data_IF_071734110946
#
_entry.id   IF_071734110946
#
_cell.length_a   1.000
_cell.length_b   1.000
_cell.length_c   1.000
_cell.angle_alpha   90.00
_cell.angle_beta   90.00
_cell.angle_gamma   90.00
#
_symmetry.space_group_name_H-M   'P 1'
#
loop_
_entity.id
_entity.type
_entity.pdbx_description
1 polymer ?
#
# COMPACT_ATOMS: atom_id res chain seq x y z
N UNK A 1 4.06 -4.20 -0.52
CA UNK A 1 5.24 -4.09 0.46
C UNK A 1 5.83 -3.67 -0.65
N UNK A 2 6.42 -2.43 -1.10
CA UNK A 2 7.32 -1.61 -2.14
C UNK A 2 8.68 -1.90 -1.54
N UNK A 3 8.87 -2.33 -0.65
CA UNK A 3 10.50 -2.35 0.37
C UNK A 3 11.54 -3.52 -0.80
N UNK A 4 10.52 -4.15 -1.37
CA UNK A 4 11.50 -5.22 -2.36
C UNK A 4 12.29 -5.04 -3.24
N UNK A 5 12.26 -3.78 -3.55
CA UNK A 5 13.14 -3.57 -5.06
C UNK A 5 14.02 -2.20 -3.98
N UNK A 6 13.81 -1.94 -2.55
CA UNK A 6 14.32 -0.97 -2.07
C UNK A 6 16.12 -1.58 -1.55
N UNK A 7 17.06 -0.60 -1.72
CA UNK A 7 18.24 -0.60 -0.79
C UNK A 7 18.57 -0.60 0.43
N UNK A 8 18.82 -1.42 1.95
CA UNK A 8 18.87 -1.15 3.21
C UNK A 8 19.96 -0.74 3.37
N UNK A 9 20.74 0.09 3.94
CA UNK A 9 21.81 0.53 4.86
C UNK A 9 21.26 0.63 6.41
N UNK A 10 22.61 0.54 7.19
CA UNK A 10 22.40 1.09 8.41
C UNK A 10 24.06 1.54 8.68
N UNK A 11 24.16 2.05 9.70
CA UNK A 11 25.25 3.33 9.98
C UNK A 11 26.68 2.54 10.64
N UNK A 12 25.81 1.12 11.72
CA UNK A 12 26.71 0.38 12.81
C UNK A 12 28.07 0.10 11.40
N UNK A 13 28.98 0.25 12.55
CA UNK A 13 30.86 -0.33 11.70
C UNK A 13 30.76 -1.81 11.58
N UNK A 14 29.92 -2.50 11.98
CA UNK A 14 29.73 -3.93 11.69
C UNK A 14 28.44 -4.09 10.79
N UNK A 15 29.03 -3.89 9.24
CA UNK A 15 28.44 -3.87 7.93
C UNK A 15 27.77 -4.99 7.50
N UNK A 16 27.06 -5.73 8.34
CA UNK A 16 26.14 -7.02 7.88
C UNK A 16 24.95 -6.04 6.89
N UNK A 17 25.63 -5.69 5.78
CA UNK A 17 24.44 -5.11 4.60
C UNK A 17 23.04 -6.15 4.57
N UNK A 18 23.72 -7.53 4.49
CA UNK A 18 22.84 -8.39 4.53
C UNK A 18 21.63 -8.34 5.55
N UNK A 19 22.17 -8.23 6.72
CA UNK A 19 20.96 -7.74 7.74
C UNK A 19 19.87 -6.38 7.81
N UNK A 20 20.51 -5.29 6.97
CA UNK A 20 19.62 -4.48 6.95
C UNK A 20 18.72 -4.85 5.46
N UNK A 21 19.22 -5.46 4.60
CA UNK A 21 18.42 -5.50 3.47
C UNK A 21 17.19 -6.75 3.93
N UNK A 22 17.71 -7.88 4.59
CA UNK A 22 16.97 -8.96 4.98
C UNK A 22 15.72 -8.53 5.68
N UNK A 23 16.11 -7.28 6.29
CA UNK A 23 14.39 -6.60 6.52
C UNK A 23 13.62 -6.15 5.77
N UNK A 24 14.15 -6.07 5.06
CA UNK A 24 12.66 -5.58 3.56
C UNK A 24 12.12 -6.98 3.11
N UNK A 25 12.68 -7.74 2.98
CA UNK A 25 12.38 -9.19 2.16
C UNK A 25 11.46 -10.02 2.88
N UNK A 26 11.01 -9.97 4.40
CA UNK A 26 10.37 -10.33 5.05
C UNK A 26 11.07 -11.95 5.62
N UNK A 27 12.01 -12.15 4.70
CA UNK A 27 13.06 -12.99 5.12
C UNK A 27 13.71 -13.11 6.69
N UNK A 28 13.84 -14.54 7.34
CA UNK A 28 13.72 -14.63 8.57
C UNK A 28 14.66 -13.69 9.88
N UNK A 29 14.27 -12.85 11.04
CA UNK A 29 14.36 -12.32 11.87
C UNK A 29 16.00 -11.76 11.62
N UNK A 30 16.52 -11.19 11.37
CA UNK A 30 18.31 -10.48 11.07
C UNK A 30 18.19 -9.29 12.25
N UNK A 31 19.14 -9.83 13.13
CA UNK A 31 19.77 -9.37 14.18
C UNK A 31 20.35 -7.92 13.81
N UNK A 32 19.90 -6.74 13.45
CA UNK A 32 21.28 -5.83 13.28
C UNK A 32 21.82 -5.29 14.48
N UNK A 33 22.31 -5.97 15.39
CA UNK A 33 23.48 -5.83 16.34
C UNK A 33 24.73 -5.48 16.40
N UNK A 34 24.91 -4.14 16.73
CA UNK A 34 26.45 -3.52 16.82
C UNK A 34 26.42 -3.93 17.86
N UNK A 35 27.76 -5.08 18.07
CA UNK A 35 28.34 -5.07 19.51
C UNK A 35 29.28 -4.15 19.86
N UNK A 36 29.49 -3.05 19.03
CA UNK A 36 30.14 -1.79 19.61
C UNK A 36 29.07 -0.73 20.12
N UNK A 37 29.09 -0.11 21.27
CA UNK A 37 28.76 0.85 21.65
C UNK A 37 28.55 2.25 21.52
N UNK A 38 29.72 2.50 20.34
CA UNK A 38 30.13 3.71 20.02
C UNK A 38 29.67 4.57 19.72
N UNK A 39 28.70 4.16 18.41
CA UNK A 39 27.83 4.60 17.63
C UNK A 39 26.80 5.67 18.36
N UNK A 40 27.03 7.16 18.22
CA UNK A 40 26.50 7.72 18.90
C UNK A 40 25.06 7.91 18.30
N UNK A 41 24.97 8.07 17.01
CA UNK A 41 23.83 8.70 15.99
C UNK A 41 23.46 7.52 15.41
N UNK A 42 23.10 5.89 15.65
CA UNK A 42 22.18 4.85 15.41
C UNK A 42 21.59 5.41 14.42
N UNK A 43 21.80 4.64 12.88
CA UNK A 43 20.51 4.95 11.88
C UNK A 43 20.26 3.34 11.64
N UNK A 44 19.16 3.26 10.62
CA UNK A 44 18.56 2.27 9.47
C UNK A 44 18.16 2.84 7.79
N UNK A 45 18.15 3.15 7.51
CA UNK A 45 18.02 3.60 6.00
C UNK A 45 17.43 2.63 4.65
N UNK A 46 16.63 3.46 4.10
CA UNK A 46 16.04 2.26 2.77
C UNK A 46 16.17 3.14 1.80
N UNK A 47 17.13 3.22 0.51
CA UNK A 47 16.69 4.12 -0.05
C UNK A 47 15.97 3.29 -1.55
N UNK A 48 15.54 4.40 -2.19
CA UNK A 48 14.77 3.84 -3.59
C UNK A 48 15.41 4.32 -4.84
N UNK A 49 15.59 3.95 -5.56
CA UNK A 49 16.72 4.08 -6.89
C UNK A 49 15.13 4.77 -7.51
N UNK A 50 14.48 4.25 -8.09
CA UNK A 50 13.67 4.58 -9.21
C UNK A 50 12.17 4.77 -8.71
N UNK A 51 11.96 5.34 -7.65
CA UNK A 51 10.69 5.53 -6.73
C UNK A 51 10.09 6.52 -6.66
N UNK A 52 8.94 6.99 -7.03
CA UNK A 52 8.08 8.48 -7.33
C UNK A 52 6.82 7.99 -6.64
N UNK A 53 6.47 6.93 -6.01
CA UNK A 53 5.17 6.90 -5.43
C UNK A 53 4.75 7.42 -4.21
N UNK A 54 3.74 7.56 -4.02
CA UNK A 54 3.13 8.15 -2.46
C UNK A 54 3.09 7.23 -1.88
N UNK A 55 3.89 7.61 -0.52
CA UNK A 55 3.87 6.87 0.86
C UNK A 55 3.21 7.05 1.85
N UNK A 56 1.89 6.08 2.19
CA UNK A 56 0.58 6.50 2.85
C UNK A 56 0.99 5.38 4.49
N UNK A 57 1.73 4.60 4.47
CA UNK A 57 1.92 4.15 5.58
C UNK A 57 3.23 3.24 5.81
N UNK A 58 3.87 3.29 6.85
CA UNK A 58 5.36 2.39 7.26
C UNK A 58 4.81 1.42 8.35
N UNK A 59 5.21 0.50 8.16
CA UNK A 59 5.27 -0.14 9.39
C UNK A 59 6.62 -0.88 9.66
N UNK A 60 6.64 -0.41 10.75
CA UNK A 60 8.27 -1.78 11.44
C UNK A 60 8.22 -2.36 12.56
N UNK A 61 8.76 -3.29 12.65
CA UNK A 61 8.31 -4.35 13.72
C UNK A 61 9.94 -4.75 13.48
N UNK A 62 9.90 -5.02 15.32
CA UNK A 62 11.06 -5.46 16.10
C UNK A 62 10.95 -7.29 16.44
N UNK A 63 12.29 -7.67 16.92
CA UNK A 63 12.20 -8.87 17.02
C UNK A 63 11.56 -9.40 18.54
N UNK A 64 11.21 -10.32 18.80
CA UNK A 64 10.26 -10.74 19.31
C UNK A 64 11.06 -10.99 20.87
N UNK A 65 12.42 -11.64 20.69
CA UNK A 65 13.15 -11.90 21.58
C UNK A 65 13.59 -10.25 22.43
N UNK A 66 13.48 -9.17 21.91
CA UNK A 66 14.11 -7.66 22.44
C UNK A 66 13.08 -6.58 21.99
N UNK A 67 11.70 -6.36 22.62
CA UNK A 67 10.96 -5.49 22.58
C UNK A 67 11.31 -4.40 22.70
N UNK A 68 12.73 -4.30 23.87
CA UNK A 68 12.84 -2.97 24.26
C UNK A 68 13.79 -2.01 23.27
N UNK A 69 13.80 -2.63 22.09
CA UNK A 69 14.78 -2.17 21.14
C UNK A 69 14.56 -1.10 20.11
N UNK A 70 12.93 -1.24 20.01
CA UNK A 70 12.23 -0.45 19.40
C UNK A 70 11.46 1.05 19.99
N UNK A 71 12.30 2.08 20.42
CA UNK A 71 12.07 2.91 21.64
C UNK A 71 13.11 4.30 21.38
N UNK A 72 12.30 5.17 21.35
CA UNK A 72 12.75 6.52 20.68
C UNK A 72 13.50 6.19 19.73
N UNK A 73 12.57 5.99 18.51
CA UNK A 73 13.19 5.98 17.19
C UNK A 73 11.95 7.44 16.50
N UNK A 74 13.24 7.81 15.78
CA UNK A 74 12.64 9.30 14.64
C UNK A 74 12.73 8.51 13.36
N UNK A 75 11.31 8.94 12.62
CA UNK A 75 11.12 8.43 11.68
C UNK A 75 11.51 9.44 10.39
N UNK A 76 12.28 9.75 9.52
CA UNK A 76 12.49 10.71 8.42
C UNK A 76 11.66 10.47 6.66
N UNK A 77 11.36 10.72 6.42
CA UNK A 77 11.12 10.64 4.86
C UNK A 77 11.68 11.92 4.00
N UNK A 78 12.62 11.34 2.86
CA UNK A 78 13.08 12.45 2.58
C UNK A 78 13.18 12.15 0.78
N UNK A 79 12.88 12.69 0.11
CA UNK A 79 12.81 13.36 -1.21
C UNK A 79 14.29 13.04 -2.03
N UNK A 80 14.52 13.22 -3.55
CA UNK A 80 15.01 13.67 -4.07
C UNK A 80 16.19 14.36 -3.28
N UNK A 81 17.42 14.10 -3.48
CA UNK A 81 18.77 15.12 -2.91
C UNK A 81 19.91 15.56 -4.26
N UNK A 82 20.39 16.61 -4.44
CA UNK A 82 20.84 16.82 -5.73
C UNK A 82 22.21 16.23 -5.93
N UNK A 83 22.53 15.31 -4.51
CA UNK A 83 23.77 14.76 -4.82
C UNK A 83 23.54 13.38 -3.68
N UNK A 84 24.54 12.55 -4.27
CA UNK A 84 24.72 11.14 -2.76
C UNK A 84 25.04 11.31 -1.19
N UNK A 85 25.59 12.82 -1.23
CA UNK A 85 26.20 13.11 0.27
C UNK A 85 25.51 14.12 0.92
N UNK A 86 24.29 14.75 0.21
CA UNK A 86 23.46 15.71 0.68
C UNK A 86 22.30 14.96 0.69
N UNK A 87 21.75 14.89 1.83
CA UNK A 87 20.30 14.09 2.60
C UNK A 87 19.63 15.11 1.86
N UNK A 88 18.66 14.64 0.73
CA UNK A 88 17.28 15.22 0.16
C UNK A 88 16.43 15.93 0.91
N UNK A 89 15.48 16.96 0.67
CA UNK A 89 14.71 17.08 1.13
C UNK A 89 14.05 16.52 2.11
N UNK A 90 13.55 16.86 3.61
CA UNK A 90 12.99 16.15 4.56
C UNK A 90 11.31 16.07 4.00
N UNK A 91 10.78 15.63 3.92
CA UNK A 91 9.31 15.37 3.39
C UNK A 91 8.43 15.49 4.46
N UNK A 92 8.61 14.43 5.68
CA UNK A 92 8.04 13.96 6.73
C UNK A 92 9.17 13.75 7.89
N UNK A 93 8.57 13.72 8.91
CA UNK A 93 8.77 13.05 10.37
C UNK A 93 8.50 13.20 11.04
N UNK A 94 8.37 12.12 12.27
CA UNK A 94 7.36 11.45 13.45
C UNK A 94 8.48 10.93 14.59
N UNK A 95 8.03 11.06 16.16
CA UNK A 95 9.26 10.72 16.82
C UNK A 95 7.70 9.34 17.43
N UNK A 96 8.91 8.34 18.00
CA UNK A 96 8.06 6.98 18.01
C UNK A 96 8.23 6.51 19.48
N UNK A 97 7.93 6.54 20.79
CA UNK A 97 8.60 5.57 21.99
C UNK A 97 7.75 4.60 22.22
N UNK A 98 7.67 3.55 21.22
CA UNK A 98 7.01 2.44 21.43
C UNK A 98 7.93 1.28 22.29
N UNK A 99 7.30 0.30 23.39
CA UNK A 99 7.77 -0.56 23.82
C UNK A 99 7.18 -1.78 23.43
N UNK A 100 6.98 -2.14 22.56
CA UNK A 100 6.27 -2.89 21.57
C UNK A 100 6.85 -3.53 20.62
N UNK A 101 6.33 -4.72 20.38
CA UNK A 101 6.91 -5.81 19.23
C UNK A 101 7.27 -4.95 17.90
N UNK A 102 6.56 -3.86 17.65
CA UNK A 102 6.24 -3.06 16.28
C UNK A 102 5.14 -1.55 16.38
N UNK A 103 5.62 -0.56 15.21
CA UNK A 103 4.90 0.45 15.17
C UNK A 103 4.13 0.66 14.29
N UNK A 104 3.20 1.30 13.91
CA UNK A 104 2.81 2.14 12.87
C UNK A 104 2.68 3.21 12.77
N UNK A 105 2.91 3.73 11.41
CA UNK A 105 3.15 5.25 11.05
C UNK A 105 2.15 5.60 9.77
N UNK A 106 1.29 6.58 9.92
CA UNK A 106 0.12 6.54 8.72
C UNK A 106 0.57 7.96 8.61
N UNK A 107 0.76 8.16 6.99
CA UNK A 107 1.34 9.32 6.86
C UNK A 107 -0.25 10.21 6.35
N UNK A 108 -0.18 11.50 7.26
CA UNK A 108 -1.62 12.40 6.72
C UNK A 108 -1.19 13.66 6.93
N UNK A 109 -0.75 14.31 5.60
CA UNK A 109 -1.19 13.64 4.18
C UNK A 109 -0.20 12.98 3.92
N UNK A 110 -0.68 11.34 2.59
CA UNK A 110 0.38 11.34 2.02
C UNK A 110 1.85 11.66 1.36
N UNK A 111 2.41 10.91 1.57
CA UNK A 111 3.62 11.78 1.05
C UNK A 111 4.17 11.30 -0.49
N UNK A 112 4.38 12.31 -1.62
CA UNK A 112 4.94 11.53 -2.30
C UNK A 112 6.12 12.19 -2.39
N UNK A 113 6.92 11.16 -3.62
CA UNK A 113 8.37 11.69 -3.88
C UNK A 113 9.15 11.07 -2.78
N UNK A 114 9.28 10.05 -2.34
CA UNK A 114 9.94 9.64 -0.94
C UNK A 114 10.98 9.18 -1.92
N UNK A 115 12.55 8.88 -2.00
CA UNK A 115 13.62 8.75 -2.17
C UNK A 115 14.39 7.46 -1.38
N UNK A 116 14.19 8.16 0.22
CA UNK A 116 14.29 7.05 1.37
C UNK A 116 13.91 7.47 2.35
N UNK A 117 13.76 6.49 3.25
CA UNK A 117 12.81 6.09 4.54
C UNK A 117 14.27 5.76 5.53
N UNK A 118 14.61 6.96 6.70
CA UNK A 118 15.48 6.58 7.78
C UNK A 118 14.76 6.90 8.72
N UNK A 119 15.56 5.19 10.09
CA UNK A 119 15.12 5.04 10.83
C UNK A 119 16.17 5.66 12.11
N UNK A 120 15.95 6.42 12.67
CA UNK A 120 17.29 6.96 13.38
C UNK A 120 16.55 7.33 15.24
N UNK A 121 17.85 6.71 16.05
CA UNK A 121 17.55 7.10 17.48
C UNK A 121 17.65 8.30 17.75
N UNK A 122 16.78 8.59 19.24
CA UNK A 122 16.78 9.78 19.27
C UNK A 122 17.76 10.17 21.07
N UNK A 123 18.36 10.92 20.58
CA UNK A 123 18.92 11.20 22.01
C UNK A 123 18.58 11.70 23.14
N UNK A 124 18.99 11.35 24.61
CA UNK A 124 20.08 10.83 24.56
C UNK A 124 19.90 9.50 24.75
N UNK A 125 20.40 8.35 24.29
CA UNK A 125 20.74 6.50 24.33
C UNK A 125 21.32 6.65 25.48
N UNK A 126 20.53 5.87 26.40
CA UNK A 126 21.22 5.08 27.34
C UNK A 126 22.28 4.33 26.76
N UNK A 127 23.63 3.99 27.90
CA UNK A 127 24.54 3.15 26.98
C UNK A 127 23.78 0.98 26.64
N UNK A 128 24.50 0.17 26.49
CA UNK A 128 23.87 -0.69 25.63
C UNK A 128 23.19 -0.70 24.57
N UNK A 129 21.76 -1.61 24.76
CA UNK A 129 21.09 -1.77 23.65
C UNK A 129 20.24 -0.99 23.18
N UNK A 130 20.29 0.19 23.97
CA UNK A 130 19.54 1.43 23.47
C UNK A 130 19.97 1.96 22.06
N UNK A 131 21.40 1.74 21.67
CA UNK A 131 21.68 2.27 20.59
C UNK A 131 21.96 1.05 19.51
N UNK A 132 20.84 0.62 18.97
CA UNK A 132 20.97 -0.15 18.74
C UNK A 132 19.10 -0.55 17.65
N UNK A 133 19.08 -0.76 16.36
CA UNK A 133 17.90 -1.50 16.08
C UNK A 133 17.79 -2.91 16.25
N UNK A 134 16.82 -3.47 16.70
CA UNK A 134 16.26 -5.15 16.30
C UNK A 134 15.43 -5.09 15.89
N UNK A 135 15.36 -4.67 14.01
CA UNK A 135 14.09 -4.63 13.55
C UNK A 135 14.45 -6.27 12.64
N UNK A 136 12.63 -6.61 12.94
CA UNK A 136 12.62 -7.81 12.16
C UNK A 136 12.12 -7.66 10.44
N UNK A 137 11.70 -6.73 10.27
CA UNK A 137 10.94 -6.39 9.24
C UNK A 137 10.61 -4.59 9.11
N UNK A 138 11.14 -3.79 8.23
CA UNK A 138 10.16 -2.39 7.77
C UNK A 138 9.08 -2.96 6.77
N UNK A 139 8.19 -2.86 6.22
CA UNK A 139 7.14 -2.92 5.54
C UNK A 139 6.49 -1.44 5.09
N UNK A 140 6.75 -1.26 3.53
CA UNK A 140 6.39 0.77 3.38
C UNK A 140 5.34 0.01 2.26
N UNK A 141 4.05 0.71 2.28
CA UNK A 141 2.94 0.98 1.89
C UNK A 141 2.94 2.32 1.15
N UNK A 142 2.26 2.16 -0.59
CA UNK A 142 2.21 2.98 -1.03
C UNK A 142 0.87 2.96 -2.19
N UNK A 143 0.53 4.12 -1.99
CA UNK A 143 -1.21 4.65 -3.24
C UNK A 143 -0.84 3.68 -4.71
N UNK A 144 0.43 4.00 -4.87
CA UNK A 144 0.65 3.60 -6.58
C UNK A 144 1.08 2.18 -6.73
N UNK A 145 2.27 1.47 -5.76
CA UNK A 145 2.15 0.22 -5.37
C UNK A 145 1.31 -0.73 -5.99
N UNK A 146 -0.20 -0.59 -6.18
CA UNK A 146 -1.31 -1.26 -6.23
C UNK A 146 -1.42 -1.26 -7.38
N UNK A 147 -1.15 0.52 -8.68
CA UNK A 147 -1.07 -0.29 -9.78
C UNK A 147 -0.24 -0.62 -10.43
N UNK A 148 1.27 -0.70 -9.82
CA UNK A 148 2.19 -1.39 -10.59
C UNK A 148 1.97 -3.02 -10.76
N UNK A 149 1.23 -3.51 -9.39
CA UNK A 149 1.59 -4.85 -9.45
C UNK A 149 0.49 -5.49 -9.92
N UNK A 150 -1.01 -4.48 -10.50
CA UNK A 150 -1.60 -4.52 -11.47
C UNK A 150 -1.52 -4.56 -12.94
N UNK A 151 -0.85 -3.40 -12.96
CA UNK A 151 0.08 -3.86 -14.42
C UNK A 151 0.99 -4.83 -14.55
N UNK A 152 1.83 -4.93 -13.58
CA UNK A 152 2.35 -6.53 -14.04
C UNK A 152 1.88 -7.84 -13.97
N UNK A 153 0.75 -8.02 -12.95
CA UNK A 153 -0.25 -8.78 -13.44
C UNK A 153 -0.84 -8.98 -15.10
N UNK A 154 -1.44 -7.61 -15.33
CA UNK A 154 -1.96 -7.74 -16.25
C UNK A 154 -1.02 -7.96 -17.63
N UNK A 155 -0.02 -7.42 -17.37
CA UNK A 155 1.22 -7.81 -18.34
C UNK A 155 1.50 -9.64 -18.27
N UNK A 156 1.12 -9.81 -17.42
CA UNK A 156 1.51 -11.17 -17.32
C UNK A 156 0.41 -12.15 -17.78
N UNK A 157 -0.60 -11.81 -18.03
CA UNK A 157 -1.83 -12.22 -19.00
C UNK A 157 -1.91 -11.85 -20.55
N UNK A 158 -1.14 -11.19 -21.14
CA UNK A 158 -1.03 -10.86 -22.10
C UNK A 158 -1.34 -9.24 -22.49
N UNK A 159 -2.28 -9.02 -21.92
CA UNK A 159 -3.00 -7.54 -21.98
C UNK A 159 -2.23 -6.12 -21.63
N UNK A 160 -1.85 -5.61 -22.53
CA UNK A 160 -1.47 -4.40 -22.63
C UNK A 160 -2.17 -3.14 -21.79
N UNK A 161 -1.35 -2.11 -21.60
CA UNK A 161 -1.82 -1.00 -21.07
C UNK A 161 -2.78 -0.26 -22.03
N UNK A 162 -2.92 -0.42 -23.05
CA UNK A 162 -3.89 0.18 -24.15
C UNK A 162 -5.12 -0.67 -23.49
N UNK A 163 -5.29 -1.61 -23.96
CA UNK A 163 -6.94 -2.50 -23.76
C UNK A 163 -7.10 -2.40 -22.22
N UNK A 164 -6.04 -2.16 -21.67
CA UNK A 164 -6.60 -2.32 -20.00
C UNK A 164 -7.73 -0.42 -19.91
N UNK A 165 -6.98 0.23 -20.45
CA UNK A 165 -7.48 1.59 -20.48
C UNK A 165 -8.84 1.79 -21.48
N UNK A 166 -8.76 0.99 -22.55
CA UNK A 166 -9.77 0.77 -23.51
C UNK A 166 -11.03 0.09 -22.76
N UNK A 167 -10.71 -1.11 -21.44
CA UNK A 167 -11.69 -1.47 -20.91
C UNK A 167 -12.30 -0.64 -19.89
N UNK A 168 -11.13 0.26 -18.96
CA UNK A 168 -11.92 1.43 -18.22
C UNK A 168 -13.22 2.09 -19.04
N UNK A 169 -12.28 2.72 -19.88
CA UNK A 169 -13.27 4.35 -20.80
C UNK A 169 -14.21 3.45 -21.00
N UNK A 170 -14.41 1.70 -21.77
CA UNK A 170 -15.85 1.89 -22.50
C UNK A 170 -16.80 1.23 -20.49
N UNK A 171 -16.34 0.54 -19.48
CA UNK A 171 -17.04 0.52 -18.41
C UNK A 171 -17.41 2.20 -17.76
N UNK A 172 -16.63 3.07 -17.90
CA UNK A 172 -16.98 4.04 -17.67
C UNK A 172 -18.16 4.85 -18.18
N UNK A 173 -17.92 4.75 -19.52
CA UNK A 173 -18.73 5.30 -20.38
C UNK A 173 -20.06 4.49 -20.52
N UNK A 174 -20.35 3.52 -19.99
CA UNK A 174 -21.60 2.29 -19.63
C UNK A 174 -21.82 3.04 -18.74
N UNK A 175 -21.57 3.13 -17.56
CA UNK A 175 -21.72 3.37 -16.47
C UNK A 175 -22.20 5.10 -15.65
N UNK A 176 -21.38 6.01 -16.57
CA UNK A 176 -22.03 7.54 -17.17
C UNK A 176 -23.32 7.20 -17.80
N UNK A 177 -24.58 7.16 -17.13
CA UNK A 177 -25.37 6.89 -18.05
C UNK A 177 -25.86 8.45 -18.96
N UNK A 178 -26.08 9.64 -18.09
CA UNK A 178 -26.17 10.78 -18.32
C UNK A 178 -24.95 11.69 -18.96
N UNK A 179 -24.03 10.82 -19.17
CA UNK A 179 -22.68 11.34 -20.40
C UNK A 179 -22.34 12.64 -19.42
N UNK A 180 -22.45 13.02 -18.41
CA UNK A 180 -21.80 14.15 -17.58
C UNK A 180 -20.16 14.16 -17.15
N UNK A 181 -19.69 13.17 -17.56
CA UNK A 181 -18.09 12.69 -17.77
C UNK A 181 -17.87 12.24 -15.94
N UNK A 182 -19.18 11.99 -15.14
CA UNK A 182 -18.89 11.92 -13.68
C UNK A 182 -19.57 10.62 -13.09
N UNK A 183 -19.00 9.68 -12.52
CA UNK A 183 -19.82 8.89 -11.81
C UNK A 183 -20.87 8.96 -10.06
N UNK A 184 -21.60 9.50 -10.77
CA UNK A 184 -22.23 9.53 -8.65
C UNK A 184 -22.58 8.32 -8.21
N UNK A 185 -23.46 8.64 -6.92
CA UNK A 185 -23.95 7.07 -6.24
C UNK A 185 -24.67 6.35 -6.79
N UNK A 186 -25.49 6.61 -7.52
CA UNK A 186 -26.07 5.66 -8.32
C UNK A 186 -26.11 5.17 -9.64
N UNK A 187 -25.18 5.42 -10.03
CA UNK A 187 -23.81 5.49 -11.23
C UNK A 187 -23.22 4.29 -11.25
N UNK A 188 -22.68 4.56 -9.61
CA UNK A 188 -21.84 3.69 -8.97
C UNK A 188 -22.12 2.13 -8.42
N UNK A 189 -23.85 2.49 -8.54
CA UNK A 189 -24.25 1.01 -7.74
C UNK A 189 -24.22 0.02 -9.27
N UNK A 190 -24.70 1.01 -10.32
CA UNK A 190 -24.71 0.21 -11.80
C UNK A 190 -23.07 -0.24 -11.70
N UNK A 191 -22.55 0.28 -11.63
CA UNK A 191 -21.00 0.13 -12.00
C UNK A 191 -20.66 -0.83 -11.25
N UNK A 192 -20.98 -1.43 -10.21
CA UNK A 192 -20.50 -2.68 -9.04
C UNK A 192 -21.17 -3.82 -10.24
N UNK A 193 -22.50 -3.79 -10.85
CA UNK A 193 -22.92 -4.88 -11.71
C UNK A 193 -22.20 -4.72 -12.76
N UNK A 194 -22.28 -4.01 -13.64
CA UNK A 194 -21.64 -3.93 -15.05
C UNK A 194 -20.53 -4.20 -15.06
N UNK A 195 -19.38 -3.91 -14.46
CA UNK A 195 -18.19 -4.82 -14.09
C UNK A 195 -18.16 -5.98 -13.50
N UNK A 196 -18.58 -6.41 -12.75
CA UNK A 196 -19.16 -7.63 -12.23
C UNK A 196 -18.95 -8.67 -13.12
N UNK A 197 -20.30 -8.32 -14.25
CA UNK A 197 -20.56 -8.85 -15.64
C UNK A 197 -19.32 -9.10 -16.80
N UNK A 198 -18.88 -7.39 -16.90
CA UNK A 198 -17.83 -7.58 -17.80
C UNK A 198 -16.15 -8.07 -17.44
N UNK A 199 -16.45 -8.68 -16.07
CA UNK A 199 -15.52 -9.47 -15.46
C UNK A 199 -15.66 -11.20 -15.24
N UNK A 200 -16.70 -11.45 -14.80
CA UNK A 200 -16.64 -12.72 -14.73
C UNK A 200 -17.21 -13.61 -16.30
N UNK A 201 -17.47 -12.68 -16.78
CA UNK A 201 -18.22 -13.40 -18.46
C UNK A 201 -19.39 -14.05 -17.71
N UNK A 202 -20.17 -13.73 -16.78
CA UNK A 202 -21.37 -14.39 -15.85
C UNK A 202 -22.43 -13.10 -16.24
N UNK A 203 -23.59 -13.62 -17.12
CA UNK A 203 -24.61 -13.22 -16.69
C UNK A 203 -25.56 -13.74 -15.73
N UNK A 204 -25.64 -12.25 -15.06
CA UNK A 204 -26.70 -12.85 -13.57
C UNK A 204 -28.29 -12.89 -14.16
N UNK A 205 -29.04 -13.46 -12.94
CA UNK A 205 -29.75 -13.42 -13.37
C UNK A 205 -30.86 -12.49 -12.50
N UNK A 206 -31.78 -12.18 -13.19
CA UNK A 206 -32.76 -11.16 -12.92
C UNK A 206 -33.05 -10.88 -11.24
N UNK A 207 -32.87 -11.99 -10.65
CA UNK A 207 -32.92 -12.13 -8.94
C UNK A 207 -32.08 -12.04 -8.43
N UNK A 208 -30.60 -11.91 -8.99
CA UNK A 208 -29.38 -11.94 -8.47
C UNK A 208 -29.18 -10.79 -8.63
N UNK A 209 -29.66 -9.81 -10.03
CA UNK A 209 -29.26 -8.49 -9.97
C UNK A 209 -29.56 -7.74 -9.06
N UNK A 210 -31.49 -7.99 -8.89
CA UNK A 210 -32.33 -7.55 -7.97
C UNK A 210 -31.20 -7.32 -6.37
N UNK A 211 -30.20 -8.96 -6.05
CA UNK A 211 -30.34 -8.81 -4.64
C UNK A 211 -29.04 -7.92 -4.53
N UNK A 212 -27.97 -8.26 -5.25
CA UNK A 212 -26.89 -7.07 -5.97
C UNK A 212 -27.09 -6.22 -5.47
N UNK A 213 -28.11 -5.72 -6.02
CA UNK A 213 -28.34 -4.25 -6.57
C UNK A 213 -28.94 -3.33 -4.69
N UNK A 214 -29.33 -4.32 -4.26
CA UNK A 214 -29.92 -3.87 -2.66
C UNK A 214 -28.79 -3.89 -1.67
N UNK A 215 -27.57 -4.88 -1.98
CA UNK A 215 -26.30 -4.93 -1.21
C UNK A 215 -25.29 -3.86 -1.40
N UNK A 216 -25.33 -3.28 -3.04
CA UNK A 216 -24.85 -2.93 -3.64
C UNK A 216 -24.77 -1.21 -3.01
N UNK A 217 -25.97 -0.69 -2.67
CA UNK A 217 -26.06 0.59 -2.44
C UNK A 217 -25.11 0.96 -0.83
N UNK A 218 -25.58 0.17 -0.14
CA UNK A 218 -24.19 0.30 0.89
C UNK A 218 -22.73 0.25 0.43
N UNK A 219 -22.44 -0.33 -0.26
CA UNK A 219 -20.97 -0.67 -1.29
C UNK A 219 -20.75 0.44 -2.15
N UNK A 220 -21.43 0.95 -2.76
CA UNK A 220 -21.93 2.03 -3.33
C UNK A 220 -20.95 3.55 -2.67
N UNK A 221 -22.03 3.59 -1.91
CA UNK A 221 -21.69 4.77 -0.55
C UNK A 221 -20.42 4.58 0.16
N UNK A 222 -20.05 3.16 0.45
CA UNK A 222 -18.73 2.67 1.03
C UNK A 222 -17.53 3.26 0.38
N UNK A 223 -18.07 2.97 -1.55
CA UNK A 223 -16.85 3.31 -2.50
C UNK A 223 -16.65 4.58 -3.00
N UNK A 224 -17.59 5.09 -2.92
CA UNK A 224 -17.59 6.77 -3.13
C UNK A 224 -16.56 7.67 -2.01
N UNK A 225 -16.90 7.24 -0.76
CA UNK A 225 -16.25 7.48 0.13
C UNK A 225 -14.98 7.35 0.32
N UNK A 226 -14.44 6.32 -0.13
CA UNK A 226 -13.24 5.86 -0.13
C UNK A 226 -12.05 6.30 -1.52
N UNK A 227 -13.05 6.60 -2.53
CA UNK A 227 -12.67 6.98 -3.92
C UNK A 227 -12.32 8.00 -4.59
N UNK A 228 -13.71 8.53 -4.01
CA UNK A 228 -13.33 10.39 -4.52
C UNK A 228 -12.89 11.06 -3.54
N UNK A 229 -11.57 11.44 -3.90
CA UNK A 229 -10.96 12.03 -3.10
C UNK A 229 -10.87 13.35 -2.73
N UNK A 230 -11.41 14.43 -3.47
CA UNK A 230 -11.70 15.87 -3.39
C UNK A 230 -13.18 15.60 -3.10
N UNK A 231 -13.30 14.69 -2.67
CA UNK A 231 -14.86 14.47 -1.90
C UNK A 231 -16.18 15.57 -2.35
N UNK A 232 -16.42 15.45 -3.49
CA UNK A 232 -17.51 16.30 -4.30
C UNK A 232 -18.87 15.31 -4.43
N UNK A 233 -18.75 14.64 -4.18
CA UNK A 233 -19.67 13.69 -4.32
C UNK A 233 -20.48 12.64 -5.40
N UNK A 234 -18.92 12.61 -6.26
CA UNK A 234 -19.10 12.08 -7.89
C UNK A 234 -17.60 11.84 -8.06
N UNK A 235 -17.69 10.25 -8.52
CA UNK A 235 -16.08 9.88 -9.31
C UNK A 235 -15.67 10.74 -10.85
N UNK A 236 -14.65 11.11 -10.86
CA UNK A 236 -14.02 11.04 -12.19
C UNK A 236 -13.39 9.78 -12.45
N UNK A 237 -12.84 9.35 -14.12
CA UNK A 237 -12.51 8.56 -14.34
C UNK A 237 -11.45 8.41 -14.14
N UNK A 238 -10.64 9.21 -13.48
CA UNK A 238 -9.40 8.74 -12.57
C UNK A 238 -9.39 8.20 -11.00
N UNK A 239 -10.43 8.42 -10.82
CA UNK A 239 -11.09 7.79 -9.09
C UNK A 239 -11.63 6.58 -9.82
N UNK A 240 -12.50 6.42 -11.16
CA UNK A 240 -12.80 5.41 -11.12
C UNK A 240 -12.01 3.97 -11.45
N UNK A 241 -11.01 4.60 -12.04
CA UNK A 241 -10.12 4.11 -13.12
C UNK A 241 -9.26 2.81 -12.04
N UNK A 242 -9.20 3.35 -10.49
CA UNK A 242 -8.67 2.69 -9.01
C UNK A 242 -9.74 1.53 -8.76
N UNK A 243 -11.12 1.83 -8.96
CA UNK A 243 -11.75 0.32 -8.82
C UNK A 243 -12.43 -0.57 -10.14
N UNK A 244 -12.20 0.03 -10.98
CA UNK A 244 -12.08 -1.16 -12.30
C UNK A 244 -11.08 -1.76 -12.46
N UNK A 245 -9.84 -1.17 -12.13
CA UNK A 245 -8.28 -2.17 -12.12
C UNK A 245 -8.32 -3.18 -10.67
N UNK A 246 -9.06 -2.56 -9.95
CA UNK A 246 -9.17 -3.67 -8.38
C UNK A 246 -10.10 -4.91 -8.94
N UNK A 247 -10.98 -4.44 -9.62
CA UNK A 247 -11.83 -6.05 -10.61
C UNK A 247 -11.28 -6.36 -11.13
N UNK A 248 -10.03 -5.80 -12.20
CA UNK A 248 -9.67 -6.87 -13.17
C UNK A 248 -8.30 -7.34 -12.48
N UNK A 249 -7.92 -7.20 -11.64
CA UNK A 249 -6.46 -7.82 -10.61
C UNK A 249 -7.78 -9.16 -10.09
N UNK A 250 -8.64 -9.01 -9.67
CA UNK A 250 -9.48 -9.74 -8.60
C UNK A 250 -9.96 -10.93 -9.74
N UNK A 251 -10.17 -10.81 -11.35
CA UNK A 251 -10.24 -11.27 -12.24
C UNK A 251 -9.03 -12.26 -12.73
N UNK A 252 -7.77 -11.37 -12.85
CA UNK A 252 -6.23 -12.12 -12.70
C UNK A 252 -6.23 -12.84 -11.84
N UNK A 253 -7.02 -13.06 -10.53
CA UNK A 253 -6.46 -14.47 -9.48
C UNK A 253 -5.31 -13.75 -8.86
N UNK A 254 -5.57 -12.28 -8.31
CA UNK A 254 -4.52 -11.31 -7.64
C UNK A 254 -5.54 -11.37 -6.46
N UNK A 255 -5.03 -12.56 -5.40
CA UNK A 255 -6.24 -12.83 -4.23
C UNK A 255 -5.71 -11.46 -3.27
N UNK A 256 -6.22 -11.64 -2.47
CA UNK A 256 -6.77 -10.09 -1.20
C UNK A 256 -5.00 -10.81 -0.48
N UNK A 257 -4.33 -12.12 -0.12
CA UNK A 257 -3.31 -12.49 0.16
C UNK A 257 -2.25 -11.93 -0.48
N UNK A 258 -2.16 -11.73 -2.15
CA UNK A 258 -1.66 -10.85 -2.58
C UNK A 258 -1.79 -9.57 -2.83
N UNK A 259 -2.38 -8.85 -2.90
CA UNK A 259 -3.20 -7.34 -2.19
C UNK A 259 -2.20 -7.51 -0.57
N UNK A 260 -2.16 -7.50 0.21
CA UNK A 260 -1.91 -7.67 1.37
C UNK A 260 -0.21 -7.62 1.48
N UNK A 261 0.60 -8.14 0.36
CA UNK A 261 1.67 -8.33 0.03
C UNK A 261 1.99 -7.15 -0.98
N UNK A 262 1.05 -6.67 -1.72
CA UNK A 262 1.57 -5.28 -2.45
C UNK A 262 1.37 -3.99 -1.25
N UNK A 263 0.48 -3.77 -0.71
CA UNK A 263 -0.05 -2.65 -0.10
C UNK A 263 -1.51 -2.51 0.02
N UNK A 264 -1.56 -2.01 1.04
CA UNK A 264 -3.07 -1.77 0.64
C UNK A 264 -3.83 -0.86 -0.26
N UNK A 265 -4.86 -1.30 -0.86
CA UNK A 265 -5.94 -0.90 -1.05
C UNK A 265 -6.46 0.02 -0.31
N UNK A 266 -6.79 1.36 -0.52
CA UNK A 266 -7.57 1.91 0.00
C UNK A 266 -8.95 1.46 -0.03
N UNK A 267 -9.04 0.08 0.29
CA UNK A 267 -10.25 -0.03 0.68
C UNK A 267 -10.27 -0.63 2.19
N UNK A 268 -10.88 0.80 2.80
CA UNK A 268 -10.74 0.17 4.59
C UNK A 268 -11.51 -1.10 4.63
N UNK A 269 -11.27 -1.29 5.95
CA UNK A 269 -11.56 -2.67 6.77
C UNK A 269 -13.40 -3.04 6.39
N UNK A 270 -13.79 -1.90 6.35
CA UNK A 270 -15.05 -1.83 5.72
C UNK A 270 -15.74 -1.71 4.52
N UNK A 271 -14.77 -2.14 3.47
CA UNK A 271 -15.21 -1.85 2.20
C UNK A 271 -14.89 -3.68 1.84
N UNK A 272 -14.05 -4.24 2.49
CA UNK A 272 -13.38 -5.66 2.70
C UNK A 272 -14.55 -6.04 3.05
N UNK A 273 -15.17 -5.85 4.53
CA UNK A 273 -15.99 -6.91 4.78
C UNK A 273 -17.56 -6.78 4.29
N UNK A 274 -17.79 -5.95 3.50
CA UNK A 274 -18.94 -5.37 2.62
C UNK A 274 -18.57 -6.52 1.70
N UNK A 275 -17.46 -6.13 0.89
CA UNK A 275 -17.66 -7.28 -0.19
C UNK A 275 -17.44 -8.47 0.64
N UNK A 276 -16.83 -9.14 0.85
CA UNK A 276 -16.80 -10.48 1.68
C UNK A 276 -18.48 -11.07 2.37
N UNK A 277 -19.01 -9.97 2.42
CA UNK A 277 -20.51 -10.11 3.00
C UNK A 277 -21.69 -10.15 1.49
N UNK A 278 -21.08 -9.50 0.77
CA UNK A 278 -22.27 -9.64 -0.37
C UNK A 278 -21.40 -11.33 -1.34
N UNK A 279 -20.49 -11.98 -0.90
CA UNK A 279 -20.42 -13.33 -1.41
C UNK A 279 -19.58 -12.54 -2.62
N UNK A 280 -18.59 -11.89 -2.94
CA UNK A 280 -17.88 -11.42 -4.10
C UNK A 280 -16.38 -11.82 -3.08
N UNK A 281 -15.85 -12.36 -2.19
CA UNK A 281 -15.00 -13.29 -2.15
C UNK A 281 -15.22 -14.63 -2.13
N UNK A 282 -16.04 -15.45 -2.35
CA UNK A 282 -16.39 -16.82 -2.03
C UNK A 282 -16.42 -17.14 -3.43
N UNK A 283 -16.37 -16.82 -4.50
CA UNK A 283 -16.53 -17.52 -5.92
C UNK A 283 -15.19 -18.55 -6.22
N UNK A 284 -14.42 -18.80 -5.06
CA UNK A 284 -13.01 -19.34 -5.25
C UNK A 284 -13.32 -20.75 -6.11
N UNK A 285 -14.43 -21.39 -6.02
CA UNK A 285 -14.64 -22.77 -6.43
C UNK A 285 -15.65 -23.14 -7.68
N UNK A 286 -16.00 -22.33 -8.38
CA UNK A 286 -16.93 -22.35 -9.85
C UNK A 286 -15.94 -22.84 -10.65
N UNK A 287 -15.68 -23.70 -11.24
CA UNK A 287 -15.09 -24.03 -12.53
C UNK A 287 -16.08 -24.48 -13.47
#
# INVERSE_FOLDING_TARGET
NVAGDAKAFQSSDFNQALGAQNALELNEAVSCTSPSSKDKNPFWEMQFEDWEETVVQIRVFGQRRTPKRLKWIRVELFGSGQNNNEKGELLASGEFSCGVLGFTITCDPPVRGVKFIRLSKIPPLPKGGNRTFNLRCVQVFALDAYDRAIDIKLKSMGRDQKEIQDIIEKTFNQVDADRSGFIDASELMNAIVVVWDTVNDYTLTPAEEDRIREDSKQLATLLLQELDRDHNGVLTIDEFTILAKFFLAKQAGITDLDIDQVGQVPTSAKIRVAMQQMGLTQLEGAK
#
